data_IF_623511920030
#
_entry.id   IF_623511920030
#
_cell.length_a   1.000
_cell.length_b   1.000
_cell.length_c   1.000
_cell.angle_alpha   90.00
_cell.angle_beta   90.00
_cell.angle_gamma   90.00
#
_symmetry.space_group_name_H-M   'P 1'
#
loop_
_entity.id
_entity.type
_entity.pdbx_description
1 polymer ?
#
# COMPACT_ATOMS: atom_id res chain seq x y z
N UNK A 1 -11.06 1.61 13.62
CA UNK A 1 -11.38 0.63 13.00
C UNK A 1 -12.68 0.16 14.04
N UNK A 2 -13.60 -0.96 13.21
CA UNK A 2 -14.89 -1.27 13.70
C UNK A 2 -14.85 -2.28 14.98
N UNK A 3 -15.48 -1.90 16.12
CA UNK A 3 -15.50 -2.66 17.21
C UNK A 3 -16.31 -3.47 17.56
N UNK A 4 -16.39 -4.53 16.56
CA UNK A 4 -17.00 -5.96 16.56
C UNK A 4 -16.22 -6.95 17.24
N UNK A 5 -17.05 -7.99 17.30
CA UNK A 5 -17.17 -9.14 18.49
C UNK A 5 -15.66 -9.91 18.44
N UNK A 6 -15.75 -10.06 16.81
CA UNK A 6 -14.87 -11.52 16.62
C UNK A 6 -13.27 -10.74 16.64
N UNK A 7 -12.63 -9.28 16.39
CA UNK A 7 -11.94 -8.95 16.74
C UNK A 7 -11.42 -8.08 17.84
N UNK A 8 -12.59 -7.62 18.60
CA UNK A 8 -12.67 -6.88 19.65
C UNK A 8 -11.34 -6.99 20.97
N UNK A 9 -11.13 -8.53 20.93
CA UNK A 9 -10.00 -8.55 22.17
C UNK A 9 -8.58 -9.36 21.75
N UNK A 10 -8.47 -8.72 20.40
CA UNK A 10 -7.15 -8.67 19.16
C UNK A 10 -6.15 -7.42 18.96
N UNK A 11 -7.55 -6.56 19.47
CA UNK A 11 -7.38 -5.20 18.95
C UNK A 11 -6.63 -4.19 20.03
N UNK A 12 -5.15 -4.22 20.48
CA UNK A 12 -5.10 -3.07 21.20
C UNK A 12 -5.85 -1.34 21.12
N UNK A 13 -6.43 -1.58 21.68
CA UNK A 13 -7.32 0.07 21.35
C UNK A 13 -6.56 1.12 22.20
N UNK A 14 -7.05 2.19 21.57
CA UNK A 14 -6.01 3.29 21.99
C UNK A 14 -5.50 4.74 21.14
N UNK A 15 -5.08 5.14 21.11
CA UNK A 15 -4.51 6.62 20.63
C UNK A 15 -4.27 6.60 19.00
N UNK A 16 -3.75 5.07 18.09
CA UNK A 16 -3.65 4.38 16.90
C UNK A 16 -5.14 3.29 16.58
N UNK A 17 -5.67 2.43 17.18
CA UNK A 17 -7.03 2.05 16.82
C UNK A 17 -7.74 2.71 17.60
N UNK A 18 -8.75 4.02 16.95
CA UNK A 18 -9.73 4.14 17.51
C UNK A 18 -11.00 3.63 17.26
N UNK A 19 -11.84 2.92 18.07
CA UNK A 19 -12.92 2.46 18.04
C UNK A 19 -14.10 3.27 17.13
N UNK A 20 -14.77 2.04 16.09
CA UNK A 20 -16.10 2.72 15.74
C UNK A 20 -16.81 1.82 15.84
N UNK A 21 -18.18 2.23 16.27
CA UNK A 21 -19.56 1.70 16.51
C UNK A 21 -19.76 0.51 14.89
N UNK A 22 -20.31 -0.32 15.73
CA UNK A 22 -20.98 -1.35 13.65
C UNK A 22 -21.80 -0.47 13.08
N UNK A 23 -22.93 0.00 13.99
CA UNK A 23 -24.22 0.46 13.13
C UNK A 23 -23.35 1.37 12.48
N UNK A 24 -22.97 2.66 13.12
CA UNK A 24 -21.80 3.84 12.41
C UNK A 24 -21.15 3.62 11.06
N UNK A 25 -20.46 2.47 11.15
CA UNK A 25 -20.29 1.78 9.95
C UNK A 25 -20.86 1.24 8.58
N UNK A 26 -21.85 0.41 9.13
CA UNK A 26 -23.47 0.51 8.04
C UNK A 26 -23.39 1.19 7.36
N UNK A 27 -23.49 2.81 8.48
CA UNK A 27 -24.21 3.86 7.94
C UNK A 27 -23.17 4.38 6.99
N UNK A 28 -22.21 4.49 6.92
CA UNK A 28 -21.04 5.21 6.65
C UNK A 28 -20.92 4.14 5.50
N UNK A 29 -21.01 2.91 5.24
CA UNK A 29 -20.61 1.64 3.83
C UNK A 29 -22.13 2.62 3.03
N UNK A 30 -23.39 2.30 3.58
CA UNK A 30 -24.30 2.10 2.63
C UNK A 30 -24.44 3.63 2.45
N UNK A 31 -23.75 5.09 2.65
CA UNK A 31 -23.96 6.14 2.16
C UNK A 31 -22.55 6.54 1.09
N UNK A 32 -21.40 6.20 1.57
CA UNK A 32 -20.08 5.38 0.47
C UNK A 32 -20.87 4.48 -0.63
N UNK A 33 -21.52 3.68 -0.79
CA UNK A 33 -21.84 2.78 -1.64
C UNK A 33 -22.78 3.40 -2.40
N UNK A 34 -24.00 4.45 -1.94
CA UNK A 34 -24.88 5.19 -3.04
C UNK A 34 -23.72 6.46 -3.64
N UNK A 35 -22.67 7.18 -3.27
CA UNK A 35 -21.73 8.10 -3.50
C UNK A 35 -20.66 7.23 -4.96
N UNK A 36 -20.89 6.10 -4.33
CA UNK A 36 -19.88 5.37 -6.22
C UNK A 36 -21.00 4.61 -6.90
N UNK A 37 -22.86 4.56 -6.68
CA UNK A 37 -23.17 4.32 -7.53
C UNK A 37 -24.02 5.16 -8.08
N UNK A 38 -23.63 6.18 -7.82
CA UNK A 38 -23.66 7.76 -8.62
C UNK A 38 -23.04 8.25 -9.14
N UNK A 39 -21.91 7.12 -9.71
CA UNK A 39 -20.63 7.98 -10.34
C UNK A 39 -20.90 7.27 -11.85
N UNK A 40 -20.80 7.51 -13.17
CA UNK A 40 -20.35 7.75 -14.50
C UNK A 40 -19.75 6.05 -14.76
N UNK A 41 -18.69 5.60 -13.85
CA UNK A 41 -17.82 5.25 -14.55
C UNK A 41 -17.21 4.67 -13.06
N UNK A 42 -16.51 3.98 -12.73
CA UNK A 42 -15.98 3.20 -11.79
C UNK A 42 -14.43 1.86 -12.24
N UNK A 43 -13.36 2.44 -11.60
CA UNK A 43 -12.21 1.26 -11.66
C UNK A 43 -11.67 0.66 -10.85
N UNK A 44 -12.29 -1.05 -11.35
CA UNK A 44 -11.79 -2.03 -10.04
C UNK A 44 -10.41 -2.97 -10.56
N UNK A 45 -9.52 -2.77 -9.96
CA UNK A 45 -8.03 -3.78 -9.48
C UNK A 45 -8.29 -5.17 -8.84
N UNK A 46 -8.21 -6.58 -9.18
CA UNK A 46 -8.54 -7.42 -8.81
C UNK A 46 -6.71 -7.59 -8.56
N UNK A 47 -6.07 -7.95 -7.05
CA UNK A 47 -4.97 -7.95 -6.45
C UNK A 47 -4.70 -8.75 -5.26
N UNK A 48 -3.08 -9.56 -5.29
CA UNK A 48 -2.61 -9.96 -4.19
C UNK A 48 -1.90 -9.12 -3.28
N UNK A 49 -2.04 -9.02 -1.90
CA UNK A 49 -0.71 -8.80 -1.37
C UNK A 49 -0.19 -9.49 -0.45
N UNK A 50 0.52 -10.17 -0.45
CA UNK A 50 1.51 -10.95 -0.04
C UNK A 50 2.45 -11.72 -1.48
N UNK A 51 3.78 -12.02 -1.36
CA UNK A 51 4.00 -13.08 -2.39
C UNK A 51 4.01 -14.28 -2.03
N UNK A 52 3.79 -14.67 -0.80
CA UNK A 52 4.00 -16.15 -0.78
C UNK A 52 2.19 -16.61 -0.95
N UNK A 53 1.87 -17.41 -2.13
CA UNK A 53 0.35 -17.76 -2.07
C UNK A 53 0.05 -18.65 -0.79
N UNK A 54 0.52 -19.56 0.13
CA UNK A 54 -0.14 -19.84 1.38
C UNK A 54 -0.56 -18.77 2.19
N UNK A 55 0.11 -17.27 2.59
CA UNK A 55 -0.56 -16.34 3.17
C UNK A 55 -1.04 -15.28 2.51
N UNK A 56 -0.80 -14.84 0.85
CA UNK A 56 -1.59 -13.96 0.35
C UNK A 56 -2.86 -13.91 0.24
N UNK A 57 -3.57 -12.75 0.76
CA UNK A 57 -5.09 -11.92 0.56
C UNK A 57 -5.34 -11.62 -1.00
N UNK A 58 -6.67 -11.57 -1.31
CA UNK A 58 -6.72 -11.60 -2.31
C UNK A 58 -7.52 -10.16 -2.40
N UNK A 59 -7.59 -8.95 -2.81
CA UNK A 59 -8.10 -7.97 -2.52
C UNK A 59 -8.49 -7.40 -3.36
N UNK A 60 -10.01 -6.87 -3.92
CA UNK A 60 -10.84 -5.75 -5.02
C UNK A 60 -10.82 -4.63 -4.44
N UNK A 61 -9.84 -3.46 -5.33
CA UNK A 61 -10.12 -2.37 -4.96
C UNK A 61 -11.11 -1.62 -5.87
N UNK A 62 -12.07 -0.68 -5.64
CA UNK A 62 -13.07 0.41 -6.17
C UNK A 62 -12.60 1.66 -6.29
N UNK A 63 -12.47 2.52 -7.03
CA UNK A 63 -12.40 4.03 -7.39
C UNK A 63 -12.98 4.36 -8.48
N UNK A 64 -13.88 5.85 -8.27
CA UNK A 64 -13.99 7.04 -9.63
C UNK A 64 -13.03 7.22 -10.03
N UNK A 65 -12.17 7.07 -9.41
CA UNK A 65 -10.64 7.63 -9.75
C UNK A 65 -9.60 6.72 -10.28
N UNK A 66 -9.05 7.04 -11.33
CA UNK A 66 -8.30 6.07 -12.58
C UNK A 66 -7.12 5.91 -12.20
N UNK A 67 -6.47 7.15 -11.73
CA UNK A 67 -5.13 7.01 -11.37
C UNK A 67 -4.83 6.50 -9.90
N UNK A 68 -5.57 6.51 -8.61
CA UNK A 68 -5.36 5.71 -7.61
C UNK A 68 -5.57 4.26 -8.04
N UNK A 69 -6.66 3.55 -9.04
CA UNK A 69 -6.49 2.54 -9.21
C UNK A 69 -5.25 2.12 -10.13
N UNK A 70 -4.43 3.04 -10.91
CA UNK A 70 -3.25 2.91 -11.65
C UNK A 70 -2.24 2.61 -9.94
N UNK A 71 -2.54 3.31 -9.30
CA UNK A 71 -1.09 3.33 -7.60
C UNK A 71 -1.63 1.89 -7.26
N UNK A 72 -2.45 1.14 -6.99
CA UNK A 72 -2.80 0.18 -6.20
C UNK A 72 -2.14 -1.13 -7.39
N UNK A 73 -2.45 -0.66 -8.80
CA UNK A 73 -1.80 -1.52 -9.95
C UNK A 73 -0.18 -1.52 -10.03
N UNK A 74 0.56 -0.61 -9.37
CA UNK A 74 1.53 -0.57 -8.93
C UNK A 74 2.04 -0.96 -7.80
N UNK A 75 1.48 -0.51 -6.55
CA UNK A 75 1.69 -1.15 -5.49
C UNK A 75 1.70 -2.93 -5.22
N UNK A 76 0.40 -3.33 -5.22
CA UNK A 76 0.25 -4.85 -5.03
C UNK A 76 0.46 -5.76 -6.29
N UNK A 77 0.84 -6.91 -6.19
CA UNK A 77 1.13 -8.07 -6.32
C UNK A 77 -0.37 -8.15 -7.56
N UNK A 78 0.06 -8.14 -9.45
CA UNK A 78 -0.75 -8.94 -10.64
C UNK A 78 -0.79 -10.41 -10.40
N UNK A 79 -2.19 -10.99 -10.49
CA UNK A 79 -2.85 -11.78 -10.65
C UNK A 79 -1.98 -12.26 -12.32
N UNK A 80 -1.68 -13.79 -12.46
CA UNK A 80 -1.81 -13.48 -13.59
C UNK A 80 -3.24 -13.99 -14.56
N UNK A 81 -3.18 -13.30 -15.91
CA UNK A 81 -4.77 -12.92 -16.48
C UNK A 81 -5.31 -14.13 -16.83
N UNK A 82 -5.07 -15.74 -16.31
CA UNK A 82 -6.02 -16.99 -16.50
C UNK A 82 -5.79 -16.29 -15.32
N UNK A 83 -5.73 -16.55 -14.01
CA UNK A 83 -6.09 -16.63 -12.48
C UNK A 83 -7.69 -15.62 -11.85
N UNK A 84 -7.99 -14.67 -13.36
CA UNK A 84 -8.77 -13.24 -12.97
C UNK A 84 -9.92 -13.53 -12.73
N UNK A 85 -10.04 -15.20 -13.83
CA UNK A 85 -11.72 -15.27 -14.38
C UNK A 85 -12.20 -16.34 -13.50
N UNK A 86 -11.71 -16.71 -12.22
CA UNK A 86 -11.60 -17.35 -10.74
C UNK A 86 -11.27 -16.22 -9.82
N UNK A 87 -11.04 -15.04 -9.94
CA UNK A 87 -10.82 -14.30 -8.76
C UNK A 87 -11.66 -14.23 -7.43
N UNK A 88 -11.90 -14.56 -6.40
CA UNK A 88 -12.37 -13.99 -5.37
C UNK A 88 -11.92 -13.27 -4.66
N UNK A 89 -11.88 -12.29 -4.10
CA UNK A 89 -11.71 -11.15 -3.32
C UNK A 89 -12.07 -11.70 -2.00
N UNK A 90 -10.96 -11.82 -0.73
CA UNK A 90 -11.09 -11.91 0.50
C UNK A 90 -11.06 -10.74 1.57
N UNK A 91 -10.98 -9.63 1.14
CA UNK A 91 -10.73 -8.53 0.80
C UNK A 91 -11.37 -7.51 0.05
N UNK A 92 -12.46 -6.24 0.51
CA UNK A 92 -12.67 -5.61 -0.92
C UNK A 92 -12.31 -3.98 -0.30
N UNK A 93 -11.83 -2.90 -0.91
CA UNK A 93 -11.53 -1.89 -0.14
C UNK A 93 -12.53 -0.66 -1.16
N UNK A 94 -13.44 0.03 -0.94
CA UNK A 94 -14.00 1.12 -1.09
C UNK A 94 -13.42 2.16 -0.98
N UNK A 95 -13.27 3.34 -2.24
CA UNK A 95 -12.30 4.27 -2.19
C UNK A 95 -13.19 5.47 -2.89
N UNK A 96 -13.41 6.25 -1.81
CA UNK A 96 -14.77 7.79 -2.21
C UNK A 96 -13.78 8.70 -2.04
N UNK A 97 -12.55 8.87 -2.70
CA UNK A 97 -11.51 10.32 -2.12
C UNK A 97 -12.23 11.48 -1.91
N UNK A 98 -13.44 12.32 -3.17
CA UNK A 98 -14.29 13.26 -2.77
C UNK A 98 -15.42 12.91 -1.58
N UNK A 99 -15.68 12.39 -1.34
CA UNK A 99 -17.09 11.42 -0.68
C UNK A 99 -16.48 12.36 1.27
N UNK A 100 -16.47 12.83 1.60
CA UNK A 100 -16.39 13.65 2.94
C UNK A 100 -17.88 12.98 4.11
N UNK A 101 -17.45 12.42 5.45
CA UNK A 101 -18.37 11.29 6.17
C UNK A 101 -18.82 12.91 6.70
N UNK A 102 -19.61 13.00 7.26
CA UNK A 102 -20.39 13.56 8.01
C UNK A 102 -20.14 13.27 9.46
N UNK A 103 -19.72 13.32 10.59
CA UNK A 103 -19.19 13.22 12.15
C UNK A 103 -20.15 13.23 12.49
N UNK A 104 -21.05 13.61 12.84
CA UNK A 104 -22.44 13.56 13.83
C UNK A 104 -23.39 12.24 13.07
N UNK A 105 -23.33 12.07 11.88
CA UNK A 105 -24.15 10.90 11.40
C UNK A 105 -22.91 9.66 11.15
N UNK A 106 -22.12 9.63 11.21
CA UNK A 106 -21.27 8.41 10.91
C UNK A 106 -20.32 8.44 11.81
N UNK A 107 -20.34 9.05 12.92
CA UNK A 107 -19.29 8.92 14.37
C UNK A 107 -17.86 9.15 14.21
N UNK A 108 -17.47 9.55 12.82
CA UNK A 108 -16.51 9.93 12.34
C UNK A 108 -15.76 11.51 13.15
N UNK A 109 -14.34 11.62 13.33
CA UNK A 109 -13.92 12.57 13.63
C UNK A 109 -14.11 13.66 12.40
N UNK A 110 -13.83 13.57 11.76
CA UNK A 110 -13.73 14.62 10.67
C UNK A 110 -14.55 13.78 8.97
N UNK A 111 -14.38 14.67 8.05
CA UNK A 111 -15.36 14.25 6.97
C UNK A 111 -14.05 13.12 6.04
N UNK A 112 -13.09 13.14 6.41
CA UNK A 112 -11.69 12.13 6.30
C UNK A 112 -12.00 11.02 7.12
N UNK A 113 -12.04 9.33 6.14
CA UNK A 113 -12.13 8.61 7.06
C UNK A 113 -11.11 7.41 6.56
N UNK A 114 -10.88 6.55 7.43
CA UNK A 114 -10.20 5.01 6.60
C UNK A 114 -10.46 4.56 7.83
N UNK A 115 -11.42 3.47 7.44
CA UNK A 115 -12.48 2.55 8.57
C UNK A 115 -12.41 1.48 8.22
N UNK A 116 -11.70 0.33 9.29
CA UNK A 116 -11.61 -1.25 8.38
C UNK A 116 -12.51 -1.63 9.37
N UNK A 117 -13.59 -2.83 8.56
CA UNK A 117 -14.14 -4.12 9.47
C UNK A 117 -13.07 -5.25 9.06
N UNK A 118 -12.87 -5.95 10.22
CA UNK A 118 -11.78 -7.25 9.94
C UNK A 118 -13.20 -8.24 9.74
N UNK A 119 -14.21 -7.76 10.27
CA UNK A 119 -15.62 -9.25 9.99
C UNK A 119 -15.91 -9.42 8.58
N UNK A 120 -16.84 -8.09 8.37
CA UNK A 120 -16.67 -7.85 6.99
C UNK A 120 -15.51 -7.71 5.81
N UNK A 121 -14.08 -7.85 6.22
CA UNK A 121 -13.24 -8.15 5.59
C UNK A 121 -13.34 -6.71 4.64
N UNK A 122 -13.55 -5.60 4.87
CA UNK A 122 -14.12 -4.28 4.39
C UNK A 122 -13.32 -3.40 4.94
N UNK A 123 -12.73 -2.26 3.66
CA UNK A 123 -12.03 -0.99 4.22
C UNK A 123 -12.88 -0.09 3.41
N UNK A 124 -13.22 1.18 4.17
CA UNK A 124 -13.86 2.25 4.00
C UNK A 124 -12.84 3.46 3.74
N UNK A 125 -12.45 3.87 2.84
CA UNK A 125 -11.23 5.11 2.34
C UNK A 125 -12.22 6.66 1.63
N UNK A 126 -12.18 8.13 2.41
CA UNK A 126 -12.83 8.56 1.48
C UNK A 126 -12.71 9.67 2.19
N UNK A 127 -12.72 11.45 1.75
CA UNK A 127 -12.17 12.73 1.84
C UNK A 127 -10.60 12.70 2.30
N UNK A 128 -10.45 11.96 1.47
CA UNK A 128 -8.74 11.93 0.97
C UNK A 128 -8.29 11.52 -0.54
N UNK A 129 -7.50 12.50 -0.64
CA UNK A 129 -6.91 12.10 -2.21
C UNK A 129 -5.42 11.37 -2.57
N UNK A 130 -4.83 11.13 -0.48
CA UNK A 130 -3.82 10.44 -0.10
C UNK A 130 -3.93 8.97 -0.88
N UNK A 131 -2.77 8.71 -1.56
CA UNK A 131 -2.74 7.16 -2.10
C UNK A 131 -1.96 6.16 -0.64
N UNK A 132 -1.30 6.77 0.24
CA UNK A 132 -0.52 6.17 1.03
C UNK A 132 -1.41 5.50 1.88
N UNK A 133 -2.67 6.03 1.89
CA UNK A 133 -4.26 5.13 2.35
C UNK A 133 -4.64 3.90 2.59
N UNK A 134 -4.06 3.70 0.79
CA UNK A 134 -4.69 2.38 -0.21
C UNK A 134 -3.79 1.53 0.52
N UNK A 135 -2.73 1.68 0.52
CA UNK A 135 -1.36 0.68 0.68
C UNK A 135 -1.31 0.60 2.40
N UNK A 136 -1.42 1.95 3.37
CA UNK A 136 -1.10 1.55 4.63
C UNK A 136 -2.48 0.81 5.22
N UNK A 137 -3.76 1.16 4.85
CA UNK A 137 -4.86 0.24 5.06
C UNK A 137 -4.61 -1.31 5.18
N UNK A 138 -4.15 -1.83 3.87
CA UNK A 138 -3.94 -3.76 4.05
C UNK A 138 -2.57 -3.91 4.37
N UNK A 139 -1.59 -2.58 4.97
CA UNK A 139 -0.45 -3.15 5.75
C UNK A 139 -1.02 -3.29 7.28
N UNK A 140 -1.75 -2.64 7.94
CA UNK A 140 -2.58 -2.84 8.84
C UNK A 140 -3.42 -4.34 8.72
N UNK A 141 -4.21 -4.53 8.20
CA UNK A 141 -5.06 -5.84 7.78
C UNK A 141 -3.80 -7.17 7.43
N UNK A 142 -2.40 -6.32 7.12
CA UNK A 142 -1.59 -7.75 7.26
C UNK A 142 -0.97 -7.87 8.72
N UNK A 143 -0.67 -6.58 9.20
CA UNK A 143 -0.71 -7.06 10.69
C UNK A 143 -1.65 -7.31 11.77
N UNK A 144 -2.57 -7.81 11.10
CA UNK A 144 -3.57 -8.54 11.96
C UNK A 144 -3.84 -10.06 12.01
N UNK A 145 -3.77 -10.88 10.08
CA UNK A 145 -3.84 -11.59 9.89
C UNK A 145 -3.16 -12.57 10.13
N UNK A 146 -1.49 -11.49 10.07
CA UNK A 146 0.07 -12.45 9.38
C UNK A 146 0.29 -13.44 10.63
N UNK A 147 0.11 -12.47 12.12
CA UNK A 147 0.94 -13.28 13.12
C UNK A 147 -0.36 -14.80 13.65
N UNK A 148 -1.76 -14.10 13.39
CA UNK A 148 -3.11 -15.42 13.73
C UNK A 148 -2.51 -16.65 12.57
N UNK A 149 -1.49 -16.39 11.83
CA UNK A 149 -0.88 -17.60 10.99
C UNK A 149 0.20 -17.98 10.80
N UNK A 150 1.16 -17.37 12.18
CA UNK A 150 1.97 -17.87 12.59
C UNK A 150 3.28 -17.36 11.75
N UNK A 151 3.15 -16.05 10.76
CA UNK A 151 3.52 -15.35 10.43
C UNK A 151 3.96 -13.99 10.66
N UNK A 152 5.27 -13.49 11.13
CA UNK A 152 6.13 -12.03 11.43
C UNK A 152 5.53 -11.28 10.47
N UNK A 153 4.64 -10.43 10.82
CA UNK A 153 4.76 -9.28 10.03
C UNK A 153 5.34 -8.03 10.01
N UNK A 154 6.18 -7.43 9.12
CA UNK A 154 7.34 -6.43 9.68
C UNK A 154 7.24 -5.18 8.51
N UNK A 155 7.66 -3.72 9.35
CA UNK A 155 7.94 -2.67 8.13
C UNK A 155 9.11 -2.37 8.05
N UNK A 156 9.36 -3.17 7.18
CA UNK A 156 11.07 -3.39 7.05
C UNK A 156 11.46 -3.29 5.60
N UNK A 157 12.61 -3.15 5.07
CA UNK A 157 12.77 -3.14 3.59
C UNK A 157 13.91 -4.61 3.35
N UNK A 158 13.78 -5.29 2.70
CA UNK A 158 14.64 -6.60 2.72
C UNK A 158 15.34 -6.88 1.58
N UNK A 159 16.67 -7.21 1.43
CA UNK A 159 17.35 -7.27 0.03
C UNK A 159 17.97 -9.20 0.54
N UNK A 160 18.37 -9.69 -1.08
CA UNK A 160 19.05 -10.63 -1.05
C UNK A 160 20.27 -10.76 -1.66
N UNK A 161 21.53 -11.34 -1.27
CA UNK A 161 22.96 -11.60 -1.92
C UNK A 161 22.45 -13.03 -2.62
N UNK A 162 24.28 -12.47 -3.38
CA UNK A 162 24.23 -13.65 -4.36
C UNK A 162 24.41 -15.62 -3.76
N UNK A 163 24.38 -15.28 -2.82
CA UNK A 163 24.48 -16.37 -1.66
C UNK A 163 23.25 -16.96 -1.41
N UNK A 164 22.17 -16.52 -1.54
CA UNK A 164 20.98 -16.42 -0.49
C UNK A 164 20.91 -15.94 0.87
N UNK A 165 21.78 -15.36 1.31
CA UNK A 165 21.82 -14.57 3.14
C UNK A 165 20.55 -12.75 2.27
N UNK A 166 19.72 -13.20 3.04
CA UNK A 166 18.39 -12.25 3.20
C UNK A 166 18.82 -11.29 4.53
N UNK A 167 18.94 -9.67 4.13
CA UNK A 167 18.99 -8.87 4.89
C UNK A 167 17.89 -7.68 5.08
N UNK A 168 17.32 -7.49 6.23
CA UNK A 168 16.25 -7.10 6.72
C UNK A 168 16.60 -5.33 7.39
N UNK A 169 15.81 -4.50 6.95
CA UNK A 169 16.34 -2.97 7.14
C UNK A 169 15.37 -2.51 8.31
N UNK A 170 14.96 -2.76 9.06
CA UNK A 170 13.83 -1.90 10.02
C UNK A 170 14.29 -0.36 10.31
N UNK A 171 13.54 0.75 10.49
CA UNK A 171 13.54 2.00 10.12
C UNK A 171 12.28 2.78 9.88
N UNK A 172 12.09 4.39 10.82
CA UNK A 172 11.12 5.20 10.28
C UNK A 172 10.83 5.67 8.95
N UNK A 173 10.35 6.15 8.60
CA UNK A 173 10.39 7.19 7.31
C UNK A 173 11.51 8.23 7.20
N UNK A 174 12.82 8.02 6.06
CA UNK A 174 13.64 8.93 6.19
C UNK A 174 14.62 8.51 7.00
N UNK A 175 14.97 7.27 7.29
CA UNK A 175 15.67 6.81 8.05
C UNK A 175 17.35 6.02 7.26
N UNK A 176 17.11 5.99 5.91
CA UNK A 176 18.21 5.74 4.99
C UNK A 176 17.44 4.45 4.80
N UNK A 177 16.44 3.70 5.42
CA UNK A 177 15.72 1.95 4.84
C UNK A 177 16.14 2.10 3.34
N UNK A 178 15.18 2.67 2.29
CA UNK A 178 15.39 2.90 0.77
C UNK A 178 16.61 2.80 0.44
N UNK A 179 17.45 3.52 0.81
CA UNK A 179 18.94 3.74 -0.10
C UNK A 179 19.61 2.83 0.52
N UNK A 180 19.74 1.77 1.98
CA UNK A 180 20.55 0.94 2.47
C UNK A 180 20.08 -0.45 1.52
N UNK A 181 18.76 -0.69 1.54
CA UNK A 181 18.06 -1.86 0.33
C UNK A 181 19.21 -1.53 -0.68
N UNK A 182 18.56 -0.39 -1.44
CA UNK A 182 19.21 -0.65 -2.84
C UNK A 182 20.65 -0.24 -3.16
N UNK A 183 20.91 -2.05 -2.75
CA UNK A 183 22.79 -2.02 -3.09
C UNK A 183 22.82 -2.53 -4.80
N UNK A 184 23.41 -2.11 -5.31
CA UNK A 184 23.83 -2.89 -6.63
C UNK A 184 24.28 -3.63 -6.55
N UNK A 185 25.03 -4.40 -5.46
CA UNK A 185 25.41 -6.12 -5.27
C UNK A 185 24.12 -6.98 -4.68
N UNK A 186 22.77 -6.32 -4.12
CA UNK A 186 22.15 -7.01 -3.91
C UNK A 186 20.75 -7.05 -4.50
N UNK A 187 19.70 -8.16 -4.28
CA UNK A 187 18.54 -8.07 -5.07
C UNK A 187 17.55 -7.61 -4.58
N UNK A 188 16.61 -7.05 -4.47
CA UNK A 188 15.91 -5.99 -3.96
C UNK A 188 14.23 -7.22 -3.94
N UNK A 189 14.19 -7.19 -2.56
CA UNK A 189 12.75 -8.27 -1.90
C UNK A 189 11.78 -7.31 -1.98
N UNK A 190 11.88 -6.61 -1.71
CA UNK A 190 10.94 -4.96 -1.20
C UNK A 190 11.26 -3.93 -0.17
N UNK A 191 11.00 -2.60 -0.54
CA UNK A 191 11.08 -1.38 0.21
C UNK A 191 10.38 -1.19 1.93
N UNK A 192 9.48 -1.56 1.76
CA UNK A 192 8.28 -1.08 3.28
C UNK A 192 7.81 -2.65 4.07
N UNK A 193 7.28 -3.51 3.17
CA UNK A 193 6.52 -4.17 4.11
C UNK A 193 6.90 -5.54 3.65
N UNK A 194 7.24 -6.58 4.71
CA UNK A 194 7.32 -7.90 4.76
C UNK A 194 6.78 -9.06 5.70
N UNK A 195 6.27 -10.07 5.26
CA UNK A 195 5.70 -11.54 6.07
C UNK A 195 7.61 -12.08 6.21
N UNK A 196 7.50 -12.59 7.30
CA UNK A 196 8.46 -13.60 7.77
C UNK A 196 7.93 -14.74 8.09
N UNK A 197 7.63 -16.36 7.48
CA UNK A 197 7.03 -17.14 7.71
C UNK A 197 8.20 -19.16 7.89
N UNK A 198 7.66 -19.75 8.03
CA UNK A 198 8.52 -21.15 8.29
C UNK A 198 9.29 -20.95 6.87
N UNK A 199 9.08 -20.28 5.46
CA UNK A 199 9.44 -21.06 4.48
C UNK A 199 10.53 -19.47 4.06
N UNK A 200 10.32 -18.17 4.88
CA UNK A 200 11.75 -17.12 4.56
C UNK A 200 10.82 -15.97 4.70
N UNK A 201 11.51 -15.02 3.98
CA UNK A 201 10.52 -13.84 3.95
C UNK A 201 10.02 -13.42 2.34
N UNK A 202 9.19 -12.39 2.71
CA UNK A 202 8.42 -12.12 1.48
C UNK A 202 7.51 -10.64 1.16
N UNK A 203 7.14 -10.43 0.51
CA UNK A 203 7.57 -8.97 0.39
C UNK A 203 5.13 -8.59 0.19
N UNK A 204 5.01 -7.68 1.08
CA UNK A 204 3.69 -7.85 0.52
C UNK A 204 3.38 -7.04 -0.66
N UNK A 205 4.03 -6.47 -0.92
CA UNK A 205 3.58 -5.12 -2.22
C UNK A 205 4.29 -6.27 -3.62
N UNK A 206 3.94 -5.26 -4.42
CA UNK A 206 4.18 -5.66 -5.86
C UNK A 206 5.18 -4.36 -6.61
N UNK A 207 5.66 -3.59 -5.55
CA UNK A 207 5.90 -2.15 -6.15
C UNK A 207 6.35 -1.55 -4.89
N UNK A 208 6.83 -0.62 -5.29
CA UNK A 208 7.49 0.68 -4.17
C UNK A 208 6.72 2.62 -4.38
N UNK A 209 6.72 2.44 -3.04
CA UNK A 209 6.30 4.14 -2.71
C UNK A 209 7.56 5.02 -2.14
N UNK A 210 8.16 5.27 -2.63
CA UNK A 210 9.40 5.97 -2.62
C UNK A 210 9.17 7.66 -1.92
N UNK A 211 9.59 8.18 -1.76
CA UNK A 211 10.32 9.74 -1.31
C UNK A 211 10.99 9.92 -2.42
N UNK A 212 10.55 10.90 -2.52
CA UNK A 212 11.36 11.36 -4.18
C UNK A 212 11.86 13.27 -3.71
N UNK A 213 11.58 13.73 -2.55
CA UNK A 213 12.27 14.82 -2.41
C UNK A 213 13.51 14.89 -2.30
N UNK A 214 14.43 16.02 -2.65
CA UNK A 214 15.61 15.48 -3.53
C UNK A 214 15.97 14.71 -3.89
N UNK A 215 15.47 14.05 -4.58
CA UNK A 215 15.95 12.62 -5.35
C UNK A 215 16.88 13.15 -6.95
N UNK A 216 17.98 12.51 -6.63
CA UNK A 216 18.90 12.97 -7.78
C UNK A 216 19.21 11.41 -8.58
N UNK A 217 20.06 12.29 -9.32
CA UNK A 217 20.24 10.19 -10.43
C UNK A 217 22.02 10.06 -10.11
N UNK A 218 22.56 10.77 -9.34
CA UNK A 218 23.81 10.16 -8.49
C UNK A 218 23.52 9.55 -7.04
N UNK A 219 22.83 10.10 -6.60
CA UNK A 219 22.35 9.40 -5.19
C UNK A 219 21.89 8.19 -4.90
N UNK A 220 20.69 7.93 -5.82
CA UNK A 220 19.38 7.02 -5.89
C UNK A 220 19.10 6.87 -7.45
N UNK A 221 20.32 6.03 -8.39
CA UNK A 221 20.02 5.89 -9.86
C UNK A 221 19.24 5.19 -10.25
N UNK A 222 18.84 3.57 -9.28
CA UNK A 222 17.69 3.36 -10.12
C UNK A 222 16.24 3.80 -9.74
N UNK A 223 16.25 4.61 -8.53
CA UNK A 223 14.81 4.80 -8.45
C UNK A 223 14.96 6.42 -8.96
N UNK A 224 15.89 7.26 -9.25
CA UNK A 224 15.44 7.91 -10.39
C UNK A 224 15.56 7.66 -11.63
N UNK A 225 15.93 6.57 -12.23
CA UNK A 225 15.35 6.03 -13.39
C UNK A 225 13.96 5.68 -13.64
N UNK A 226 12.73 5.41 -12.65
CA UNK A 226 11.65 5.00 -12.41
C UNK A 226 10.81 6.02 -12.37
N UNK A 227 11.13 7.32 -12.35
CA UNK A 227 10.69 8.71 -12.61
C UNK A 227 10.31 9.13 -13.46
N UNK A 228 11.20 8.52 -15.03
CA UNK A 228 11.30 8.70 -16.16
C UNK A 228 10.86 7.65 -17.07
N UNK A 229 9.60 6.76 -16.29
CA UNK A 229 9.26 5.63 -16.51
C UNK A 229 7.66 5.96 -16.86
N UNK A 230 7.24 5.56 -17.99
CA UNK A 230 5.77 5.34 -18.60
C UNK A 230 5.42 4.28 -17.32
N UNK A 231 4.04 4.62 -16.68
CA UNK A 231 3.09 4.13 -15.30
C UNK A 231 3.80 4.42 -13.68
N UNK A 232 4.78 5.35 -13.95
CA UNK A 232 5.53 5.60 -12.86
C UNK A 232 4.07 6.47 -12.13
N UNK A 233 3.65 6.74 -11.32
CA UNK A 233 2.93 7.96 -10.68
C UNK A 233 3.37 9.22 -9.53
N UNK A 234 3.67 10.24 -10.04
CA UNK A 234 4.79 11.01 -9.00
C UNK A 234 3.40 11.90 -8.35
N UNK A 235 3.61 11.79 -6.67
CA UNK A 235 2.52 12.18 -6.19
C UNK A 235 3.26 13.44 -5.37
N UNK A 236 2.32 14.29 -5.62
CA UNK A 236 2.59 16.01 -5.11
C UNK A 236 3.83 16.65 -5.63
N UNK A 237 4.67 16.72 -6.60
CA UNK A 237 5.86 17.02 -6.99
C UNK A 237 5.30 18.48 -8.29
N UNK A 238 6.27 19.06 -8.43
CA UNK A 238 6.34 20.61 -8.85
C UNK A 238 6.74 19.93 -9.95
N UNK A 239 6.04 20.33 -11.03
CA UNK A 239 6.81 20.49 -12.79
C UNK A 239 7.37 21.51 -13.03
N UNK A 240 8.54 21.99 -13.82
CA UNK A 240 8.83 23.00 -14.63
C UNK A 240 7.45 23.05 -15.28
N UNK A 241 7.20 24.10 -15.41
CA UNK A 241 5.86 24.47 -16.61
C UNK A 241 6.68 24.49 -18.08
N UNK A 242 7.42 24.78 -18.41
CA UNK A 242 8.32 25.00 -19.53
C UNK A 242 8.34 23.42 -20.13
N UNK A 243 9.86 23.06 -19.75
CA UNK A 243 10.06 21.47 -19.89
C UNK A 243 9.21 20.54 -19.51
N UNK A 244 8.45 20.12 -18.57
CA UNK A 244 7.83 19.36 -17.72
C UNK A 244 9.02 18.51 -16.53
N UNK A 245 9.87 19.05 -16.54
CA UNK A 245 10.36 18.61 -15.64
C UNK A 245 10.13 18.74 -14.38
N UNK A 246 10.66 17.12 -13.45
CA UNK A 246 10.59 17.50 -12.09
C UNK A 246 10.99 17.97 -11.22
N UNK A 247 10.90 18.99 -10.91
CA UNK A 247 11.98 19.86 -9.48
C UNK A 247 11.64 19.26 -8.30
N UNK A 248 13.16 18.30 -7.97
CA UNK A 248 12.34 17.01 -7.24
C UNK A 248 12.56 18.15 -5.24
N UNK A 249 13.64 18.64 -5.78
CA UNK A 249 13.93 19.96 -4.58
C UNK A 249 12.57 21.11 -4.03
N UNK A 250 11.70 21.01 -4.81
CA UNK A 250 10.27 21.85 -4.97
C UNK A 250 9.33 21.44 -3.63
N UNK A 251 9.31 21.87 -2.56
CA UNK A 251 8.31 21.13 -1.56
C UNK A 251 7.36 22.21 -1.20
N UNK A 252 7.15 23.30 -2.23
CA UNK A 252 6.07 24.17 -2.09
C UNK A 252 4.99 23.54 -1.83
N UNK A 253 3.85 22.44 -2.32
CA UNK A 253 2.83 21.19 -1.82
C UNK A 253 3.67 20.91 -0.57
N UNK A 254 4.37 19.94 -0.17
CA UNK A 254 5.14 19.06 0.79
C UNK A 254 6.28 18.47 0.87
N UNK A 255 6.68 18.59 1.55
CA UNK A 255 8.42 17.50 1.46
C UNK A 255 7.83 15.96 1.72
N UNK A 256 6.68 15.49 1.49
CA UNK A 256 6.43 14.56 1.26
C UNK A 256 5.61 14.18 -0.27
N UNK A 257 6.30 14.52 -1.13
CA UNK A 257 6.47 13.84 -2.28
C UNK A 257 6.61 12.54 -2.42
N UNK A 258 6.11 11.74 -3.56
CA UNK A 258 6.28 10.80 -3.94
C UNK A 258 6.59 9.98 -5.44
N UNK A 259 6.81 8.62 -5.13
CA UNK A 259 6.89 8.19 -6.48
C UNK A 259 5.70 6.57 -6.21
N UNK A 260 5.49 6.22 -7.22
CA UNK A 260 4.59 4.95 -7.02
C UNK A 260 4.94 4.20 -8.26
N UNK A 261 5.26 2.90 -8.46
CA UNK A 261 6.14 2.19 -9.17
C UNK A 261 6.11 0.68 -9.10
N UNK A 262 5.60 -0.12 -10.28
CA UNK A 262 5.99 -1.57 -9.98
C UNK A 262 7.49 -1.80 -9.74
N UNK A 263 7.39 -2.99 -9.15
CA UNK A 263 8.75 -3.71 -8.52
C UNK A 263 10.00 -4.00 -9.88
N UNK A 264 9.45 -4.34 -10.66
CA UNK A 264 10.04 -4.24 -11.94
C UNK A 264 10.75 -3.60 -12.52
N UNK A 265 10.62 -1.98 -12.21
CA UNK A 265 11.38 -0.85 -12.87
C UNK A 265 12.86 -1.05 -11.70
N UNK A 266 12.61 -1.87 -11.01
CA UNK A 266 14.33 -1.49 -10.40
C UNK A 266 14.92 -3.02 -11.07
N UNK A 267 15.96 -2.46 -11.82
CA UNK A 267 16.69 -3.33 -12.30
C UNK A 267 17.08 -4.25 -11.51
N UNK A 268 17.48 -4.64 -10.28
CA UNK A 268 17.73 -5.64 -9.63
C UNK A 268 16.69 -6.31 -8.36
N UNK A 269 15.42 -6.56 -8.77
CA UNK A 269 14.85 -6.34 -7.81
C UNK A 269 14.76 -8.24 -7.97
N UNK A 270 13.91 -9.04 -6.99
CA UNK A 270 13.68 -10.41 -7.09
C UNK A 270 12.45 -10.17 -7.67
N UNK A 271 12.08 -11.20 -9.02
CA UNK A 271 10.87 -11.36 -9.15
C UNK A 271 9.59 -12.24 -8.63
N UNK A 272 10.11 -12.95 -8.03
CA UNK A 272 9.69 -13.79 -6.97
C UNK A 272 8.88 -12.77 -5.78
N UNK A 273 9.87 -11.90 -5.40
CA UNK A 273 9.37 -11.17 -4.20
C UNK A 273 9.55 -11.94 -2.60
N UNK A 274 10.34 -12.96 -2.71
CA UNK A 274 10.66 -14.20 -1.81
C UNK A 274 11.90 -14.25 -1.72
N UNK A 275 12.52 -14.34 -0.33
CA UNK A 275 13.68 -14.91 -0.11
C UNK A 275 14.02 -15.82 1.02
N UNK A 276 14.87 -16.27 1.36
CA UNK A 276 15.35 -17.10 2.75
C UNK A 276 15.08 -16.48 3.61
N UNK A 277 15.93 -16.86 5.04
CA UNK A 277 15.55 -16.53 6.49
C UNK A 277 16.72 -15.37 6.28
N UNK A 278 16.56 -14.68 7.29
CA UNK A 278 17.59 -13.89 7.27
C UNK A 278 18.59 -14.08 8.37
N UNK A 279 19.58 -13.51 7.65
CA UNK A 279 20.93 -14.59 8.52
C UNK A 279 21.71 -13.19 8.79
#
# INVERSE_FOLDING_TARGET
MVREPSSEHDVDWGAVNQPLAPDRFDLLLADVRRYLDARDELFVQDLYCGAEPAHRLSVRYLSPNAWHMAFVRNMFIRPEVAELADFAPNFTVLHAPEFSADPARHGTRTGTFIVLNLAQRTILIGGTRYAGELKKAMFTVMNYYMPKRGVLSMHCSANIGRHGDTALFFGLSGTGKTTLSADPHRNLIGDDEHGWSDHGVFNFEGGCYAKVINLSPEGEPDIYATTQMFGTILENVVLDPVTSKVRFEDQSITENTRASYPLPYIRNHVPSGRGGHGR
#
